data_IF_803302299030
#
_entry.id   IF_803302299030
#
_cell.length_a   1.000
_cell.length_b   1.000
_cell.length_c   1.000
_cell.angle_alpha   90.00
_cell.angle_beta   90.00
_cell.angle_gamma   90.00
#
_symmetry.space_group_name_H-M   'P 1'
#
loop_
_entity.id
_entity.type
_entity.pdbx_description
1 polymer ?
#
# COMPACT_ATOMS: atom_id res chain seq x y z
N UNK A 1 -10.91 -22.13 13.58
CA UNK A 1 -9.75 -21.99 12.41
C UNK A 1 -9.66 -20.57 11.92
N UNK A 2 -10.99 -20.42 11.23
CA UNK A 2 -10.99 -19.13 10.57
C UNK A 2 -10.72 -17.79 11.31
N UNK A 3 -10.72 -17.48 12.22
CA UNK A 3 -10.49 -16.31 13.23
C UNK A 3 -9.11 -16.84 13.06
N UNK A 4 -8.30 -17.73 13.27
CA UNK A 4 -6.66 -17.17 13.67
C UNK A 4 -6.13 -16.92 11.72
N UNK A 5 -6.86 -17.59 11.30
CA UNK A 5 -6.29 -16.52 9.74
C UNK A 5 -6.74 -15.11 9.34
N UNK A 6 -7.69 -14.97 10.02
CA UNK A 6 -8.29 -13.34 10.13
C UNK A 6 -7.42 -12.42 10.80
N UNK A 7 -6.99 -13.15 11.98
CA UNK A 7 -5.97 -12.63 12.76
C UNK A 7 -4.74 -12.11 12.50
N UNK A 8 -4.18 -13.38 11.98
CA UNK A 8 -3.11 -13.39 10.81
C UNK A 8 -2.55 -12.60 9.79
N UNK A 9 -3.62 -11.82 9.42
CA UNK A 9 -4.02 -11.32 7.86
C UNK A 9 -4.00 -10.12 8.35
N UNK A 10 -4.53 -9.55 9.44
CA UNK A 10 -4.72 -8.21 10.41
C UNK A 10 -3.68 -8.00 10.89
N UNK A 11 -2.33 -8.46 11.11
CA UNK A 11 -1.50 -8.56 11.89
C UNK A 11 -0.30 -8.33 10.63
N UNK A 12 -0.48 -8.97 9.68
CA UNK A 12 0.47 -8.18 8.42
C UNK A 12 0.25 -7.23 7.93
N UNK A 13 -0.77 -7.09 8.18
CA UNK A 13 -1.78 -6.18 7.42
C UNK A 13 -1.26 -4.48 8.40
N UNK A 14 -1.00 -4.50 9.69
CA UNK A 14 -0.71 -3.67 10.36
C UNK A 14 0.80 -3.46 10.39
N UNK A 15 1.56 -4.81 10.14
CA UNK A 15 2.88 -5.00 10.26
C UNK A 15 3.25 -4.21 8.91
N UNK A 16 3.13 -4.64 8.13
CA UNK A 16 3.43 -3.68 6.54
C UNK A 16 2.78 -2.60 6.68
N UNK A 17 1.43 -1.65 7.12
CA UNK A 17 1.01 -0.47 7.01
C UNK A 17 2.45 0.34 8.33
N UNK A 18 2.64 -0.23 9.13
CA UNK A 18 3.71 0.46 10.08
C UNK A 18 5.17 0.38 9.33
N UNK A 19 5.70 -0.45 8.82
CA UNK A 19 6.80 -0.66 8.09
C UNK A 19 6.74 0.53 7.04
N UNK A 20 5.57 0.70 6.45
CA UNK A 20 5.26 1.46 5.22
C UNK A 20 5.50 2.77 5.63
N UNK A 21 4.83 3.34 6.78
CA UNK A 21 4.89 4.54 7.62
C UNK A 21 5.81 4.86 7.54
N UNK A 22 6.59 4.30 8.16
CA UNK A 22 8.09 3.90 9.21
C UNK A 22 9.11 4.17 7.74
N UNK A 23 9.18 3.94 6.59
CA UNK A 23 9.96 3.80 5.36
C UNK A 23 9.38 5.25 4.68
N UNK A 24 8.13 5.63 5.02
CA UNK A 24 8.02 6.94 4.72
C UNK A 24 8.09 8.00 5.39
N UNK A 25 8.88 7.86 6.69
CA UNK A 25 8.66 9.04 7.47
C UNK A 25 10.84 8.91 7.50
N UNK A 26 11.59 8.22 7.38
CA UNK A 26 12.92 7.02 7.87
C UNK A 26 13.91 7.69 6.66
N UNK A 27 13.14 7.26 4.97
CA UNK A 27 13.85 7.58 4.17
C UNK A 27 14.90 8.48 3.32
N UNK A 28 15.39 8.81 2.99
CA UNK A 28 16.56 10.11 2.90
C UNK A 28 15.74 10.62 1.46
N UNK A 29 15.22 10.03 0.75
CA UNK A 29 15.12 10.72 -0.50
C UNK A 29 13.92 10.08 -0.98
N UNK A 30 12.76 11.39 -2.05
CA UNK A 30 11.34 11.02 -2.01
C UNK A 30 11.23 9.58 -3.15
N UNK A 31 12.03 8.95 -3.68
CA UNK A 31 11.28 7.80 -4.56
C UNK A 31 11.71 6.93 -4.18
N UNK A 32 12.48 6.75 -2.36
CA UNK A 32 12.86 6.06 -1.77
C UNK A 32 11.57 5.93 -0.99
N UNK A 33 11.50 7.03 -0.41
CA UNK A 33 10.30 7.51 0.63
C UNK A 33 9.00 6.60 0.05
N UNK A 34 8.94 6.65 -1.51
CA UNK A 34 7.80 6.45 -2.16
C UNK A 34 7.26 4.94 -1.74
N UNK A 35 8.60 4.19 -1.91
CA UNK A 35 8.62 2.71 -1.66
C UNK A 35 7.28 2.31 -0.41
N UNK A 36 7.71 3.36 0.69
CA UNK A 36 7.38 3.40 1.74
C UNK A 36 5.73 3.09 1.72
N UNK A 37 4.76 3.59 1.49
CA UNK A 37 3.26 3.75 1.19
C UNK A 37 2.96 2.79 0.07
N UNK A 38 3.54 2.90 -0.74
CA UNK A 38 3.15 1.47 -1.89
C UNK A 38 3.23 0.49 -1.33
N UNK A 39 3.94 -0.23 -0.31
CA UNK A 39 3.87 -1.61 0.25
C UNK A 39 2.86 -1.70 1.25
N UNK A 40 2.90 -0.31 2.00
CA UNK A 40 1.84 -0.40 2.98
C UNK A 40 0.11 0.04 2.62
N UNK A 41 0.01 0.49 1.08
CA UNK A 41 -1.54 0.35 0.55
C UNK A 41 -1.49 -1.35 0.48
N UNK A 42 -0.75 -1.86 -0.79
CA UNK A 42 -0.63 -2.99 -1.97
C UNK A 42 -0.46 -4.35 -0.33
N UNK A 43 0.24 -4.19 0.37
CA UNK A 43 0.60 -5.83 1.25
C UNK A 43 -0.02 -5.25 2.84
N UNK A 44 -0.29 -3.64 2.96
CA UNK A 44 -0.81 -3.71 4.72
C UNK A 44 -2.27 -3.92 3.84
N UNK A 45 -2.74 -2.76 3.57
CA UNK A 45 -4.30 -2.37 2.89
C UNK A 45 -4.77 -3.62 2.69
N UNK A 46 -4.09 -4.01 1.55
CA UNK A 46 -4.62 -5.46 1.03
C UNK A 46 -5.06 -6.64 1.55
N UNK A 47 -3.82 -6.98 2.57
CA UNK A 47 -4.34 -8.12 3.65
C UNK A 47 -5.38 -7.72 4.33
N UNK A 48 -5.27 -6.87 4.86
CA UNK A 48 -6.32 -6.24 6.31
C UNK A 48 -8.05 -6.57 5.03
N UNK A 49 -7.98 -6.49 4.00
CA UNK A 49 -9.19 -5.95 3.24
C UNK A 49 -9.36 -7.32 2.35
N UNK A 50 -8.30 -8.29 2.35
CA UNK A 50 -8.86 -9.55 1.98
C UNK A 50 -9.14 -10.15 3.48
N UNK A 51 -8.84 -9.96 4.64
CA UNK A 51 -9.24 -10.57 6.30
C UNK A 51 -11.27 -10.33 5.68
N UNK A 52 -11.16 -8.93 5.36
CA UNK A 52 -12.50 -8.71 5.58
C UNK A 52 -13.49 -8.81 4.83
N UNK A 53 -13.02 -9.16 3.16
CA UNK A 53 -13.81 -10.46 2.04
C UNK A 53 -14.20 -11.42 2.69
N UNK A 54 -13.06 -12.57 3.24
CA UNK A 54 -13.38 -13.73 3.82
C UNK A 54 -14.58 -13.79 5.01
N UNK A 55 -13.96 -12.54 5.68
CA UNK A 55 -15.00 -13.05 7.14
C UNK A 55 -16.31 -12.54 6.65
N UNK A 56 -16.75 -11.33 6.15
CA UNK A 56 -18.33 -10.91 5.30
C UNK A 56 -18.84 -12.10 3.97
N UNK A 57 -17.85 -13.10 3.53
CA UNK A 57 -17.95 -14.06 2.47
C UNK A 57 -18.34 -15.34 2.85
N UNK A 58 -18.20 -15.22 4.37
CA UNK A 58 -18.89 -16.79 5.30
C UNK A 58 -19.49 -16.52 6.48
N UNK A 59 -20.11 -14.93 6.59
CA UNK A 59 -21.14 -14.43 7.93
C UNK A 59 -22.51 -13.93 7.28
N UNK A 60 -22.40 -13.81 5.70
CA UNK A 60 -22.81 -13.31 4.85
C UNK A 60 -23.47 -14.07 3.91
N UNK A 61 -24.82 -14.02 3.44
CA UNK A 61 -25.20 -14.55 2.58
C UNK A 61 -24.50 -13.86 0.79
N UNK A 62 -23.86 -13.41 1.04
CA UNK A 62 -22.50 -12.91 -0.20
C UNK A 62 -21.48 -12.07 -0.04
N UNK A 63 -20.55 -11.71 -1.04
CA UNK A 63 -19.30 -10.60 -0.72
C UNK A 63 -20.38 -9.62 -0.73
N UNK A 64 -20.16 -8.37 -0.21
CA UNK A 64 -20.92 -7.28 -0.37
C UNK A 64 -20.26 -6.38 -0.95
N UNK A 65 -21.14 -5.65 -2.45
CA UNK A 65 -20.81 -5.12 -3.37
C UNK A 65 -19.81 -4.19 -2.64
N UNK A 66 -19.76 -3.61 -1.49
CA UNK A 66 -19.10 -2.27 -0.64
C UNK A 66 -17.38 -2.77 -0.53
N UNK A 67 -17.21 -4.09 -0.21
CA UNK A 67 -15.57 -4.43 -0.21
C UNK A 67 -15.26 -4.87 -1.57
N UNK A 68 -15.97 -5.12 -2.34
CA UNK A 68 -15.55 -5.22 -3.72
C UNK A 68 -14.69 -3.92 -4.33
N UNK A 69 -15.42 -2.86 -4.18
CA UNK A 69 -15.45 -1.52 -4.46
C UNK A 69 -14.47 -1.00 -4.06
N UNK A 70 -14.63 -0.87 -2.65
CA UNK A 70 -13.42 -0.69 -1.64
C UNK A 70 -11.70 -1.33 -2.43
N UNK A 71 -11.48 -2.53 -2.34
CA UNK A 71 -10.30 -3.36 -3.07
C UNK A 71 -10.28 -2.81 -4.53
N UNK A 72 -11.05 -2.76 -5.20
CA UNK A 72 -10.71 -2.38 -6.57
C UNK A 72 -10.25 -1.23 -6.76
N UNK A 73 -11.11 0.33 -5.79
CA UNK A 73 -10.96 1.53 -5.77
C UNK A 73 -9.40 1.41 -5.25
N UNK A 74 -9.06 0.55 -4.12
CA UNK A 74 -7.80 1.28 -4.04
C UNK A 74 -6.79 0.50 -4.70
N UNK A 75 -6.81 -0.91 -4.90
CA UNK A 75 -5.39 -0.84 -6.28
C UNK A 75 -5.10 -0.71 -7.20
N UNK A 76 -6.28 0.21 -7.83
CA UNK A 76 -6.34 1.03 -8.91
C UNK A 76 -5.50 2.01 -8.35
N UNK A 77 -6.06 3.23 -7.56
CA UNK A 77 -5.98 4.31 -7.15
C UNK A 77 -4.21 4.30 -6.54
N UNK A 78 -3.91 3.70 -5.88
CA UNK A 78 -2.70 3.42 -4.86
C UNK A 78 -1.28 3.41 -6.35
N UNK A 79 -1.31 2.58 -7.12
CA UNK A 79 -0.28 2.60 -8.21
C UNK A 79 -0.19 3.64 -9.16
N UNK A 80 -1.57 3.81 -9.26
CA UNK A 80 -1.74 5.24 -10.41
C UNK A 80 -1.10 6.46 -9.44
N UNK A 81 -1.91 6.47 -8.43
CA UNK A 81 -0.94 7.64 -7.97
C UNK A 81 0.26 7.71 -7.46
N UNK A 82 0.81 6.48 -7.18
CA UNK A 82 2.04 6.71 -7.20
C UNK A 82 2.89 6.89 -8.29
N UNK A 83 2.10 6.34 -9.49
CA UNK A 83 2.90 6.92 -10.85
C UNK A 83 2.76 8.26 -11.11
N UNK A 84 1.70 8.80 -10.92
CA UNK A 84 1.64 10.10 -11.49
C UNK A 84 2.64 11.16 -10.60
N UNK A 85 2.56 10.60 -9.19
CA UNK A 85 3.95 11.55 -8.47
C UNK A 85 5.09 10.54 -8.75
N UNK A 86 5.88 9.87 -8.96
CA UNK A 86 7.04 9.47 -9.48
C UNK A 86 7.05 10.27 -11.15
N UNK A 87 6.31 10.30 -11.62
CA UNK A 87 6.30 11.06 -12.95
C UNK A 87 6.76 13.03 -12.76
N UNK A 88 5.71 13.12 -11.67
CA UNK A 88 5.68 14.85 -11.50
C UNK A 88 7.13 15.09 -10.99
N UNK A 89 7.26 14.58 -10.03
CA UNK A 89 8.69 14.70 -9.01
C UNK A 89 9.87 14.47 -10.35
N UNK A 90 9.84 13.51 -11.58
CA UNK A 90 10.81 13.83 -12.90
C UNK A 90 10.83 15.06 -13.02
N UNK A 91 9.49 15.29 -13.54
CA UNK A 91 9.67 16.94 -14.41
C UNK A 91 10.21 17.59 -13.53
N UNK A 92 9.76 18.03 -12.26
CA UNK A 92 10.03 19.09 -11.34
C UNK A 92 11.51 19.12 -11.13
N UNK A 93 12.43 17.76 -11.49
CA UNK A 93 13.90 17.58 -11.04
C UNK A 93 13.95 17.41 -9.29
N UNK A 94 13.20 16.55 -8.55
CA UNK A 94 13.43 16.38 -7.17
C UNK A 94 15.27 16.21 -7.11
N UNK A 95 15.54 16.81 -6.08
CA UNK A 95 16.84 16.79 -5.24
C UNK A 95 16.81 15.52 -5.22
N UNK A 96 17.75 14.36 -6.01
CA UNK A 96 18.05 13.28 -5.31
C UNK A 96 19.25 13.03 -4.65
N UNK A 97 19.18 12.20 -3.16
CA UNK A 97 20.48 11.78 -2.52
C UNK A 97 21.69 11.05 -3.48
N UNK A 98 23.02 11.62 -3.98
CA UNK A 98 24.37 11.98 -4.17
C UNK A 98 24.55 10.62 -4.89
N UNK A 99 24.21 9.42 -3.92
CA UNK A 99 24.70 7.98 -3.73
C UNK A 99 23.93 7.60 -5.12
N UNK A 100 23.09 8.03 -5.35
CA UNK A 100 21.72 7.27 -6.50
C UNK A 100 22.56 7.47 -7.84
N UNK A 101 22.51 6.25 -8.66
CA UNK A 101 23.61 6.40 -9.43
C UNK A 101 22.72 6.80 -10.86
N UNK A 102 21.91 7.14 -11.11
CA UNK A 102 20.90 7.98 -12.21
C UNK A 102 20.19 9.15 -11.56
N UNK A 103 20.96 9.96 -11.10
CA UNK A 103 20.41 11.32 -10.84
C UNK A 103 20.13 11.89 -12.16
N UNK A 104 19.11 12.52 -11.75
CA UNK A 104 18.49 13.70 -12.71
C UNK A 104 19.15 14.82 -12.36
N UNK A 105 19.99 15.21 -13.12
CA UNK A 105 20.93 16.69 -13.31
C UNK A 105 20.64 17.61 -14.24
#
# INVERSE_FOLDING_TARGET
MLEYLLAALILIGAFFTLVGSIGLFKLPDFFMRLHGPTKATTLGVGAILLASALYFSLDKDGVSLHEILVTFFLFITAPVSAHLMAKAALHIKIKQIDKTRNRID
#
